data_IF_557843756524
#
_entry.id   IF_557843756524
#
_cell.length_a   1.000
_cell.length_b   1.000
_cell.length_c   1.000
_cell.angle_alpha   90.00
_cell.angle_beta   90.00
_cell.angle_gamma   90.00
#
_symmetry.space_group_name_H-M   'P 1'
#
loop_
_entity.id
_entity.type
_entity.pdbx_description
1 polymer ?
#
# COMPACT_ATOMS: atom_id res chain seq x y z
N UNK A 1 2.19 12.86 16.96
CA UNK A 1 2.66 11.88 15.87
C UNK A 1 2.31 11.69 14.30
N UNK A 2 3.24 10.43 14.03
CA UNK A 2 3.44 10.97 12.26
C UNK A 2 3.08 9.56 11.47
N UNK A 3 2.53 9.67 10.67
CA UNK A 3 2.15 8.09 9.97
C UNK A 3 2.50 7.92 9.02
N UNK A 4 3.50 7.24 8.33
CA UNK A 4 3.55 6.92 7.28
C UNK A 4 2.82 5.90 6.41
N UNK A 5 2.25 5.83 5.21
CA UNK A 5 1.33 5.38 4.24
C UNK A 5 1.96 4.73 3.00
N UNK A 6 1.60 3.96 2.42
CA UNK A 6 2.05 3.31 0.90
C UNK A 6 0.45 2.80 0.48
N UNK A 7 0.09 3.11 -0.55
CA UNK A 7 -1.36 2.56 -1.03
C UNK A 7 -1.37 2.50 -2.43
N UNK A 8 -1.92 0.71 -2.91
CA UNK A 8 -2.41 0.92 -4.58
C UNK A 8 -3.64 1.41 -4.92
N UNK A 9 -4.52 1.01 -4.16
CA UNK A 9 -6.25 1.05 -4.66
C UNK A 9 -6.85 2.16 -3.18
N UNK A 10 -6.16 2.69 -2.54
CA UNK A 10 -7.33 3.51 -1.32
C UNK A 10 -7.13 2.64 -0.45
N UNK A 11 -6.98 1.40 -0.29
CA UNK A 11 -6.78 0.95 1.31
C UNK A 11 -6.29 1.38 2.58
N UNK A 12 -4.95 1.25 2.22
CA UNK A 12 -4.31 1.64 3.61
C UNK A 12 -4.41 3.18 3.81
N UNK A 13 -4.62 3.99 2.56
CA UNK A 13 -5.11 5.70 3.21
C UNK A 13 -6.14 5.39 3.49
N UNK A 14 -6.95 4.93 3.39
CA UNK A 14 -8.49 4.82 4.28
C UNK A 14 -8.23 4.44 5.68
N UNK A 15 -7.49 3.00 6.04
CA UNK A 15 -7.31 2.78 7.13
C UNK A 15 -6.21 3.91 8.25
N UNK A 16 -5.13 4.59 6.84
CA UNK A 16 -4.03 5.56 7.90
C UNK A 16 -5.19 6.97 8.01
N UNK A 17 -5.51 7.52 7.19
CA UNK A 17 -6.42 8.55 7.38
C UNK A 17 -7.42 8.17 8.24
N UNK A 18 -8.12 6.89 8.84
CA UNK A 18 -9.35 6.86 9.96
C UNK A 18 -7.85 6.87 11.33
N UNK A 19 -7.05 6.76 11.39
CA UNK A 19 -5.62 6.56 12.19
C UNK A 19 -5.79 8.10 12.34
N UNK A 20 -5.17 8.60 11.62
CA UNK A 20 -4.53 9.84 11.69
C UNK A 20 -5.76 10.95 12.44
N UNK A 21 -6.89 11.08 11.97
CA UNK A 21 -8.16 11.74 12.26
C UNK A 21 -8.55 11.35 13.29
N UNK A 22 -8.41 10.31 14.60
CA UNK A 22 -8.73 10.33 15.76
C UNK A 22 -7.72 10.53 16.91
N UNK A 23 -6.31 10.41 16.00
CA UNK A 23 -5.14 10.75 16.85
C UNK A 23 -4.81 12.45 16.23
N UNK A 24 -5.30 13.14 15.57
CA UNK A 24 -5.03 14.13 15.43
C UNK A 24 -2.87 14.46 14.80
N UNK A 25 -2.81 13.80 14.09
CA UNK A 25 -1.53 13.00 13.72
C UNK A 25 -1.70 13.12 12.42
N UNK A 26 -0.28 14.02 11.43
CA UNK A 26 0.38 14.12 10.33
C UNK A 26 0.76 12.71 9.89
N UNK A 27 -0.01 13.01 8.44
CA UNK A 27 0.26 11.33 7.46
C UNK A 27 0.90 12.34 6.08
N UNK A 28 1.77 10.99 6.09
CA UNK A 28 2.36 10.89 5.31
C UNK A 28 2.68 10.16 4.02
N UNK A 29 2.52 10.61 3.00
CA UNK A 29 2.76 9.56 1.95
C UNK A 29 4.37 9.16 1.64
N UNK A 30 4.53 7.54 1.60
CA UNK A 30 5.92 6.87 1.15
C UNK A 30 6.65 7.83 0.04
N UNK A 31 5.81 7.30 -1.04
CA UNK A 31 6.14 8.08 -2.38
C UNK A 31 6.48 9.16 -2.52
N UNK A 32 6.06 9.80 -1.77
CA UNK A 32 6.24 11.52 -1.87
C UNK A 32 7.38 12.07 -1.32
N UNK A 33 7.83 11.23 -0.11
CA UNK A 33 9.51 11.13 0.32
C UNK A 33 10.26 10.22 0.33
N UNK A 34 9.98 9.31 -0.52
CA UNK A 34 11.24 8.29 -0.89
C UNK A 34 12.30 9.07 -1.23
N UNK A 35 13.74 8.34 -1.12
CA UNK A 35 14.73 9.32 -1.48
C UNK A 35 15.15 9.93 -0.94
N UNK A 36 14.57 11.43 0.56
CA UNK A 36 15.32 12.04 0.98
C UNK A 36 15.86 11.95 2.12
N UNK A 37 16.00 10.46 2.62
CA UNK A 37 17.12 10.23 3.36
C UNK A 37 17.44 11.22 4.65
N UNK A 38 16.19 11.46 5.45
CA UNK A 38 16.47 12.21 6.27
C UNK A 38 16.33 11.08 7.97
N UNK A 39 16.27 12.29 8.77
CA UNK A 39 15.81 11.77 10.01
C UNK A 39 14.04 12.32 10.79
N UNK A 40 13.25 11.46 10.89
CA UNK A 40 12.08 11.92 11.22
C UNK A 40 11.91 11.57 12.53
N UNK A 41 11.23 12.40 13.52
CA UNK A 41 11.15 12.36 14.97
C UNK A 41 9.90 13.04 15.34
N UNK A 42 9.08 11.83 16.12
CA UNK A 42 7.94 12.21 16.74
C UNK A 42 7.35 11.42 18.18
N UNK A 43 7.22 11.67 18.42
CA UNK A 43 6.65 11.18 20.12
C UNK A 43 6.09 9.41 19.60
N UNK A 44 5.20 9.30 18.81
CA UNK A 44 4.99 8.42 17.69
C UNK A 44 4.84 8.56 16.47
N UNK A 45 5.83 7.09 15.82
CA UNK A 45 5.56 7.02 14.56
C UNK A 45 4.67 5.80 14.14
N UNK A 46 4.02 5.87 13.34
CA UNK A 46 3.24 4.43 12.79
C UNK A 46 3.74 4.12 11.17
N UNK A 47 3.20 3.33 10.32
CA UNK A 47 3.48 2.36 9.22
C UNK A 47 1.84 1.85 9.01
N UNK A 48 1.49 2.10 8.01
CA UNK A 48 0.41 1.74 7.48
C UNK A 48 0.37 1.24 6.03
N UNK A 49 0.43 0.08 5.50
CA UNK A 49 0.76 -0.58 4.17
C UNK A 49 0.36 -1.47 4.06
N UNK A 50 -0.10 -2.25 2.34
CA UNK A 50 -0.34 -3.53 1.92
C UNK A 50 0.49 -4.53 2.21
N UNK A 51 0.34 -5.83 2.70
CA UNK A 51 1.46 -6.74 2.61
C UNK A 51 1.46 -7.14 0.48
N UNK A 52 2.62 -7.23 0.17
CA UNK A 52 2.89 -8.04 -0.82
C UNK A 52 3.64 -9.42 -0.88
N UNK A 53 3.35 -10.15 -1.53
CA UNK A 53 3.32 -11.76 -1.19
C UNK A 53 4.33 -12.07 0.06
N UNK A 54 3.45 -11.79 1.01
CA UNK A 54 3.39 -12.12 2.30
C UNK A 54 5.04 -10.99 3.08
N UNK A 55 5.27 -10.17 2.31
CA UNK A 55 6.62 -9.04 3.03
C UNK A 55 5.90 -7.86 2.66
N UNK A 56 6.91 -6.87 3.42
CA UNK A 56 7.14 -5.53 2.72
C UNK A 56 6.96 -5.31 1.23
N UNK A 57 6.12 -3.94 0.68
CA UNK A 57 6.67 -3.17 -0.41
C UNK A 57 7.92 -2.89 -0.48
N UNK A 58 8.32 -3.16 -1.58
CA UNK A 58 10.08 -2.45 -1.93
C UNK A 58 10.04 -1.38 -1.53
N UNK A 59 9.57 -0.32 -1.91
CA UNK A 59 9.33 1.15 -1.67
C UNK A 59 9.04 1.11 0.15
N UNK A 60 8.34 0.65 0.92
CA UNK A 60 8.50 0.75 2.11
C UNK A 60 9.33 0.24 2.74
N UNK A 61 9.77 -0.64 2.13
CA UNK A 61 11.53 -1.17 3.05
C UNK A 61 12.53 -0.32 2.40
N UNK A 62 12.48 0.07 1.70
CA UNK A 62 13.38 0.83 0.84
C UNK A 62 13.25 2.21 1.82
N UNK A 63 12.45 2.91 2.10
CA UNK A 63 12.22 4.29 3.00
C UNK A 63 12.66 4.01 4.20
N UNK A 64 12.20 2.69 4.50
CA UNK A 64 12.39 2.39 6.23
C UNK A 64 13.89 2.22 6.32
N UNK A 65 14.35 2.09 5.32
CA UNK A 65 16.32 1.60 5.39
C UNK A 65 17.26 2.94 5.56
N UNK A 66 16.55 3.69 4.46
CA UNK A 66 17.42 4.80 3.96
C UNK A 66 16.82 6.08 5.20
N UNK A 67 15.84 5.94 5.48
CA UNK A 67 15.75 7.00 7.18
C UNK A 67 15.77 6.60 8.32
N UNK A 68 16.07 7.76 9.23
CA UNK A 68 16.29 7.43 10.65
C UNK A 68 15.08 7.26 11.07
N UNK A 69 14.55 7.08 12.15
CA UNK A 69 12.66 7.06 12.90
C UNK A 69 13.34 7.33 14.15
N UNK A 70 13.43 8.37 15.15
CA UNK A 70 13.60 8.72 16.78
C UNK A 70 12.14 8.30 17.10
N UNK A 71 11.67 7.41 18.02
CA UNK A 71 9.82 7.90 18.50
C UNK A 71 9.78 7.50 19.91
N UNK A 72 8.92 7.24 21.23
CA UNK A 72 8.93 6.60 22.07
C UNK A 72 8.51 5.19 21.57
N UNK A 73 7.36 5.24 20.48
CA UNK A 73 6.36 4.64 20.53
C UNK A 73 6.57 4.39 18.71
N UNK A 74 6.28 2.88 18.29
CA UNK A 74 6.41 2.64 17.22
C UNK A 74 4.80 1.54 16.71
N UNK A 75 4.28 1.85 15.65
CA UNK A 75 3.23 0.62 15.27
C UNK A 75 3.44 0.40 13.88
N UNK A 76 2.56 -0.24 13.38
CA UNK A 76 2.62 -0.99 12.31
C UNK A 76 0.95 -1.53 12.25
N UNK A 77 0.32 -1.34 10.83
CA UNK A 77 -1.15 -1.64 10.50
C UNK A 77 -0.52 -2.14 8.97
N UNK A 78 -0.87 -3.69 9.03
CA UNK A 78 -0.68 -4.19 7.88
C UNK A 78 -2.01 -4.92 7.09
N UNK A 79 -2.15 -4.32 5.56
CA UNK A 79 -3.39 -4.77 5.30
C UNK A 79 -3.36 -6.18 4.27
N UNK A 80 -4.11 -6.85 4.59
CA UNK A 80 -3.78 -8.26 4.57
C UNK A 80 -5.28 -8.64 3.43
N UNK A 81 -5.34 -9.77 2.28
CA UNK A 81 -6.60 -10.42 1.92
C UNK A 81 -7.12 -11.47 2.19
N UNK A 82 -5.98 -12.42 1.96
CA UNK A 82 -6.16 -14.19 2.36
C UNK A 82 -5.49 -14.50 3.29
N UNK A 83 -3.85 -14.27 3.14
CA UNK A 83 -3.10 -14.74 4.06
C UNK A 83 -2.28 -13.66 4.54
N UNK A 84 -1.53 -13.40 5.98
CA UNK A 84 -0.69 -13.11 6.83
C UNK A 84 0.27 -13.77 7.27
N UNK A 85 1.21 -13.67 6.68
CA UNK A 85 2.74 -14.43 7.48
C UNK A 85 3.50 -13.82 8.36
N UNK A 86 4.11 -13.12 7.70
CA UNK A 86 5.24 -12.34 7.99
C UNK A 86 6.06 -11.12 7.87
N UNK A 87 5.04 -9.90 7.49
CA UNK A 87 5.35 -8.67 7.04
C UNK A 87 5.61 -7.64 8.22
N UNK A 88 4.74 -8.44 9.48
CA UNK A 88 4.94 -7.65 10.71
C UNK A 88 6.11 -8.17 11.57
N UNK A 89 6.64 -9.25 11.18
CA UNK A 89 8.27 -9.26 11.36
C UNK A 89 9.55 -8.96 10.92
N UNK A 90 8.61 -8.64 9.12
CA UNK A 90 9.82 -8.18 8.66
C UNK A 90 10.02 -6.76 9.45
N UNK A 91 8.92 -6.03 8.98
CA UNK A 91 9.35 -4.77 9.64
C UNK A 91 9.95 -4.16 11.39
N UNK A 92 9.51 -5.22 12.54
CA UNK A 92 9.82 -5.49 13.53
C UNK A 92 11.35 -5.86 13.14
N UNK A 93 11.88 -6.21 12.32
CA UNK A 93 13.36 -6.35 12.19
C UNK A 93 14.33 -5.11 12.23
N UNK A 94 13.41 -4.50 11.21
CA UNK A 94 14.02 -2.66 10.78
C UNK A 94 13.73 -1.68 12.07
N UNK A 95 12.75 -2.09 12.73
CA UNK A 95 11.92 -0.96 13.87
C UNK A 95 11.39 -1.90 15.05
N UNK A 96 11.99 -1.08 16.06
CA UNK A 96 11.05 -1.66 17.59
C UNK A 96 10.00 -1.61 17.65
N UNK A 97 9.08 -2.14 17.27
CA UNK A 97 7.46 -1.80 17.08
C UNK A 97 7.36 -1.97 18.57
N UNK A 98 6.69 -1.70 18.97
CA UNK A 98 5.33 -1.54 20.48
C UNK A 98 4.14 -2.49 19.84
N UNK A 99 3.93 -1.84 18.59
CA UNK A 99 2.46 -2.57 18.42
C UNK A 99 2.45 -3.25 16.40
N UNK A 100 1.95 -4.21 16.74
CA UNK A 100 1.58 -4.28 15.43
C UNK A 100 0.60 -5.38 14.98
N UNK A 101 -0.42 -4.99 14.48
CA UNK A 101 -1.84 -5.54 13.82
C UNK A 101 -1.87 -5.97 12.04
N UNK A 102 -2.36 -6.87 11.92
CA UNK A 102 -2.97 -7.33 10.62
C UNK A 102 -4.29 -6.76 10.79
N UNK A 103 -5.05 -6.22 9.36
CA UNK A 103 -5.98 -5.39 8.96
C UNK A 103 -6.90 -5.98 7.78
N UNK A 104 -7.64 -7.17 7.91
CA UNK A 104 -7.85 -7.78 6.49
C UNK A 104 -8.88 -6.72 5.88
N UNK A 105 -8.69 -6.24 4.64
CA UNK A 105 -9.19 -6.08 3.72
C UNK A 105 -9.58 -6.46 2.38
N UNK A 106 -10.79 -6.09 1.20
CA UNK A 106 -10.70 -6.51 0.15
C UNK A 106 -9.86 -6.10 -1.15
N UNK A 107 -9.43 -7.43 -1.38
CA UNK A 107 -8.08 -7.57 -2.41
C UNK A 107 -7.98 -6.49 -3.58
N UNK A 108 -6.76 -6.66 -4.05
CA UNK A 108 -6.90 -6.14 -5.79
C UNK A 108 -5.35 -6.70 -6.01
N UNK A 109 -5.27 -7.90 -5.86
CA UNK A 109 -3.92 -8.79 -6.65
C UNK A 109 -4.92 -9.35 -7.95
N UNK A 110 -5.55 -8.57 -8.72
CA UNK A 110 -6.24 -8.66 -10.22
C UNK A 110 -5.22 -9.53 -11.20
N UNK A 111 -3.96 -10.15 -11.28
CA UNK A 111 -2.82 -10.95 -11.49
C UNK A 111 -4.06 -12.45 -11.51
N UNK A 112 -4.32 -12.46 -10.18
CA UNK A 112 -4.81 -14.27 -10.01
C UNK A 112 -6.32 -14.20 -9.62
N UNK A 113 -7.18 -12.97 -9.18
CA UNK A 113 -8.14 -12.91 -9.08
C UNK A 113 -8.90 -11.58 -8.93
N UNK A 114 -10.20 -11.37 -9.28
CA UNK A 114 -10.58 -10.23 -9.18
C UNK A 114 -11.02 -9.91 -8.04
N UNK A 115 -11.97 -8.19 -7.77
CA UNK A 115 -12.26 -7.44 -6.75
C UNK A 115 -13.27 -8.97 -6.03
N UNK A 116 -13.20 -8.70 -4.79
CA UNK A 116 -14.78 -9.77 -3.98
C UNK A 116 -15.66 -9.15 -4.45
N UNK A 117 -16.93 -10.11 -4.34
CA UNK A 117 -18.11 -9.83 -4.93
C UNK A 117 -18.90 -8.67 -4.24
N UNK A 118 -18.72 -8.88 -2.61
CA UNK A 118 -19.11 -7.63 -1.75
C UNK A 118 -18.04 -6.85 -1.09
N UNK A 119 -17.36 -6.07 -1.85
CA UNK A 119 -16.37 -5.69 -1.05
C UNK A 119 -17.09 -4.52 0.31
N UNK A 120 -17.90 -4.25 0.12
CA UNK A 120 -18.35 -3.11 1.38
C UNK A 120 -18.54 -3.70 2.47
N UNK A 121 -19.34 -5.12 2.91
CA UNK A 121 -18.74 -6.06 4.13
C UNK A 121 -17.55 -6.37 4.53
N UNK A 122 -16.55 -6.39 3.66
CA UNK A 122 -15.65 -6.59 4.21
C UNK A 122 -14.50 -5.11 5.01
N UNK A 123 -15.04 -4.23 4.44
CA UNK A 123 -14.57 -2.55 4.74
C UNK A 123 -15.49 -2.49 5.93
N UNK A 124 -16.71 -2.56 6.12
CA UNK A 124 -17.24 -2.56 7.18
C UNK A 124 -16.55 -3.48 8.57
N UNK A 125 -16.41 -4.74 8.20
CA UNK A 125 -15.49 -5.09 8.85
C UNK A 125 -13.98 -4.77 9.27
N UNK A 126 -13.56 -4.12 8.58
CA UNK A 126 -12.32 -3.63 8.43
C UNK A 126 -12.17 -2.62 9.45
N UNK A 127 -13.54 -1.97 9.13
CA UNK A 127 -13.30 -0.64 10.11
C UNK A 127 -14.07 -0.78 11.34
N UNK A 128 -15.00 -1.46 12.09
CA UNK A 128 -14.68 -1.97 13.27
C UNK A 128 -13.50 -2.79 13.97
N UNK A 129 -13.00 -3.06 12.81
CA UNK A 129 -11.51 -3.65 13.96
C UNK A 129 -10.93 -2.52 13.74
N UNK A 130 -10.45 -1.81 13.08
CA UNK A 130 -10.03 -0.27 13.05
C UNK A 130 -10.40 0.73 14.39
N UNK A 131 -11.13 0.73 14.45
CA UNK A 131 -11.53 1.62 16.04
C UNK A 131 -10.53 0.99 17.50
N UNK A 132 -11.03 -0.58 17.17
CA UNK A 132 -9.99 -1.28 18.50
C UNK A 132 -8.43 -0.55 17.85
N UNK A 133 -8.16 -0.52 16.90
CA UNK A 133 -6.66 -0.43 16.36
C UNK A 133 -6.64 0.99 17.00
N UNK A 134 -7.61 1.78 16.68
CA UNK A 134 -7.56 3.27 17.11
C UNK A 134 -7.12 3.28 18.83
N UNK A 135 -7.95 3.19 19.34
CA UNK A 135 -8.30 2.74 21.27
C UNK A 135 -6.52 1.89 21.27
N UNK A 136 -6.33 1.15 20.81
CA UNK A 136 -4.72 0.59 21.31
C UNK A 136 -3.53 1.24 21.05
N UNK A 137 -3.90 2.03 19.70
CA UNK A 137 -2.29 3.17 19.67
C UNK A 137 -2.35 4.58 20.63
N UNK A 138 -4.05 4.73 20.80
CA UNK A 138 -3.94 5.65 21.70
C UNK A 138 -3.43 5.56 23.24
N UNK A 139 -3.83 4.28 23.37
CA UNK A 139 -3.43 3.59 24.94
C UNK A 139 -1.97 3.36 25.13
N UNK A 140 -1.38 3.31 23.67
CA UNK A 140 0.01 3.14 23.75
C UNK A 140 -0.04 1.23 23.79
N UNK A 141 -0.78 0.42 23.66
CA UNK A 141 -0.79 -0.72 24.30
C UNK A 141 0.62 -1.34 23.62
N UNK A 142 1.51 -2.36 24.18
CA UNK A 142 2.79 -2.80 23.92
C UNK A 142 2.18 -4.12 23.86
N UNK A 143 2.46 -4.47 22.15
CA UNK A 143 2.52 -6.01 21.88
C UNK A 143 3.61 -6.20 21.22
N UNK A 144 4.74 -6.81 21.50
CA UNK A 144 5.56 -7.19 21.03
C UNK A 144 5.68 -8.23 20.13
N UNK A 145 5.89 -7.63 18.95
CA UNK A 145 6.21 -8.58 17.52
C UNK A 145 7.79 -8.66 17.65
N UNK A 146 7.79 -10.64 17.17
CA UNK A 146 9.21 -10.79 16.62
C UNK A 146 9.73 -10.91 15.64
N UNK A 147 10.85 -9.86 15.61
CA UNK A 147 11.44 -9.59 14.49
C UNK A 147 11.61 -11.51 13.86
N UNK A 148 11.66 -11.37 12.37
CA UNK A 148 11.56 -12.27 11.71
C UNK A 148 12.46 -11.72 9.97
N UNK A 149 13.28 -12.85 9.48
CA UNK A 149 13.76 -12.47 8.46
C UNK A 149 12.82 -12.14 7.41
N UNK A 150 12.43 -11.43 6.71
CA UNK A 150 11.26 -11.41 5.75
C UNK A 150 11.35 -12.53 4.51
N UNK A 151 10.50 -13.08 4.18
CA UNK A 151 10.54 -13.77 3.28
C UNK A 151 11.00 -13.35 1.86
N UNK A 152 11.66 -12.34 1.97
CA UNK A 152 12.60 -11.31 1.21
C UNK A 152 12.56 -11.70 -0.40
N UNK A 153 11.80 -10.81 -1.20
CA UNK A 153 11.87 -10.93 -2.60
C UNK A 153 10.68 -12.02 -3.14
N UNK A 154 9.80 -12.30 -2.75
CA UNK A 154 8.69 -13.18 -2.97
C UNK A 154 8.22 -12.34 -4.21
N UNK A 155 8.31 -10.63 -3.96
CA UNK A 155 7.79 -9.79 -4.79
C UNK A 155 8.76 -9.70 -6.17
N UNK A 156 9.73 -10.29 -6.20
CA UNK A 156 10.53 -10.78 -7.69
C UNK A 156 9.98 -11.31 -8.54
N UNK A 157 8.91 -12.51 -8.18
CA UNK A 157 8.05 -13.41 -9.33
C UNK A 157 7.13 -12.98 -9.43
N UNK A 158 6.81 -11.91 -8.88
CA UNK A 158 5.47 -11.13 -9.15
C UNK A 158 5.76 -9.72 -10.38
N UNK A 159 6.61 -9.27 -9.83
CA UNK A 159 7.10 -7.78 -10.60
C UNK A 159 7.52 -7.41 -11.18
N UNK A 160 8.08 -8.63 -12.14
CA UNK A 160 8.08 -8.07 -13.33
C UNK A 160 6.91 -8.61 -14.54
N UNK A 161 6.25 -8.02 -14.43
CA UNK A 161 4.30 -8.64 -14.97
C UNK A 161 4.86 -7.55 -16.58
N UNK A 162 5.15 -7.88 -17.68
CA UNK A 162 4.96 -7.18 -18.75
C UNK A 162 4.36 -7.00 -19.03
N UNK A 163 3.31 -5.69 -18.34
CA UNK A 163 2.39 -5.15 -18.65
C UNK A 163 1.95 -4.92 -20.16
N UNK A 164 1.16 -5.55 -20.70
CA UNK A 164 0.69 -4.55 -22.77
C UNK A 164 -0.74 -4.23 -22.42
N UNK A 165 -0.97 -3.23 -23.20
CA UNK A 165 -1.84 -2.26 -23.55
C UNK A 165 -2.41 -2.78 -24.71
N UNK A 166 -4.22 -3.01 -24.21
CA UNK A 166 -5.01 -3.48 -25.74
C UNK A 166 -5.52 -2.04 -26.52
N UNK A 167 -5.57 -1.75 -28.03
CA UNK A 167 -6.34 -0.93 -28.52
C UNK A 167 -7.52 -0.09 -27.58
N UNK A 168 -8.21 -0.63 -26.92
CA UNK A 168 -8.81 0.20 -25.77
C UNK A 168 -8.46 1.27 -25.32
N UNK A 169 -7.07 1.22 -24.83
CA UNK A 169 -6.84 2.12 -24.51
C UNK A 169 -7.15 3.74 -24.97
N UNK A 170 -7.59 4.38 -23.70
CA UNK A 170 -7.90 5.99 -24.35
C UNK A 170 -6.99 7.06 -24.27
N UNK A 171 -5.55 6.54 -23.58
CA UNK A 171 -4.73 7.22 -23.91
C UNK A 171 -5.02 8.65 -22.43
N UNK A 172 -5.60 8.35 -21.28
CA UNK A 172 -6.04 9.48 -20.43
C UNK A 172 -5.07 9.81 -19.53
N UNK A 173 -3.90 9.38 -19.32
CA UNK A 173 -3.20 9.25 -18.48
C UNK A 173 -3.10 8.87 -16.90
N UNK A 174 -3.85 8.37 -16.81
CA UNK A 174 -4.34 7.54 -15.10
C UNK A 174 -3.71 6.71 -14.52
N UNK A 175 -2.94 5.86 -15.88
CA UNK A 175 -2.03 4.80 -15.17
C UNK A 175 -0.69 5.75 -14.59
N UNK A 176 -0.13 6.17 -15.47
CA UNK A 176 1.26 7.35 -15.20
C UNK A 176 1.03 7.62 -13.84
N UNK A 177 0.16 8.80 -13.45
CA UNK A 177 -0.36 9.47 -12.34
C UNK A 177 -0.65 9.03 -10.98
N UNK A 178 -1.21 7.64 -11.07
CA UNK A 178 -1.26 6.31 -9.94
C UNK A 178 -0.30 5.53 -9.72
N UNK A 179 0.74 5.76 -10.57
CA UNK A 179 1.74 4.94 -10.81
C UNK A 179 2.99 5.54 -9.25
N UNK A 180 3.26 4.74 -7.85
CA UNK A 180 3.83 5.58 -7.07
C UNK A 180 5.74 5.25 -7.29
N UNK A 181 5.98 4.56 -8.37
CA UNK A 181 7.39 4.11 -8.66
C UNK A 181 7.74 4.64 -9.90
N UNK A 182 6.75 5.80 -10.63
CA UNK A 182 6.84 6.01 -11.74
C UNK A 182 7.26 5.52 -12.80
N UNK A 183 6.93 4.63 -12.62
CA UNK A 183 7.52 3.18 -13.89
C UNK A 183 6.48 3.28 -15.24
N UNK A 184 5.88 4.31 -15.43
CA UNK A 184 4.52 4.43 -16.24
C UNK A 184 5.02 5.59 -17.35
N UNK A 185 5.30 5.46 -18.30
CA UNK A 185 5.66 6.64 -19.33
C UNK A 185 4.33 6.45 -20.51
N UNK A 186 3.93 7.98 -20.98
CA UNK A 186 3.22 8.73 -22.20
C UNK A 186 3.84 9.28 -22.89
N UNK A 187 3.80 8.30 -23.80
CA UNK A 187 4.16 9.74 -25.31
C UNK A 187 3.33 8.97 -26.41
N UNK A 188 3.68 8.71 -27.45
CA UNK A 188 2.49 7.71 -28.54
C UNK A 188 2.09 6.17 -27.92
N UNK A 189 2.70 5.99 -27.02
CA UNK A 189 2.31 4.52 -26.37
C UNK A 189 2.22 4.68 -25.16
N UNK A 190 1.57 3.32 -24.34
CA UNK A 190 1.95 3.95 -22.94
C UNK A 190 3.35 2.35 -22.82
N UNK A 191 4.21 2.83 -21.86
CA UNK A 191 5.21 2.11 -21.64
C UNK A 191 5.91 2.28 -20.06
N UNK A 192 6.43 0.67 -19.75
CA UNK A 192 6.56 0.50 -18.50
C UNK A 192 7.80 0.26 -18.43
N UNK A 193 8.58 0.92 -17.49
CA UNK A 193 9.90 0.62 -16.83
C UNK A 193 10.14 -0.23 -16.36
N UNK A 194 11.15 -0.82 -15.49
CA UNK A 194 11.85 -2.04 -14.92
C UNK A 194 11.11 -1.97 -13.32
N UNK A 195 10.61 -0.57 -13.16
CA UNK A 195 10.88 -0.52 -11.66
C UNK A 195 9.55 -0.38 -10.58
N UNK A 196 8.64 -1.52 -11.65
CA UNK A 196 6.97 -1.95 -10.87
C UNK A 196 7.39 -2.35 -9.05
N UNK A 197 6.27 -1.60 -8.70
CA UNK A 197 6.23 -2.19 -7.08
C UNK A 197 5.08 -3.32 -6.67
N UNK A 198 4.48 -3.65 -8.06
CA UNK A 198 3.76 -4.48 -8.09
C UNK A 198 2.08 -4.34 -7.45
N UNK A 199 1.80 -3.21 -7.49
CA UNK A 199 0.84 -2.26 -6.27
C UNK A 199 -0.80 -2.69 -7.48
N UNK A 200 -0.88 -2.72 -8.92
CA UNK A 200 -1.62 -3.29 -9.45
C UNK A 200 -2.61 -2.13 -9.69
N UNK A 201 -2.14 -0.76 -9.29
CA UNK A 201 -2.86 0.31 -8.71
C UNK A 201 -3.42 0.70 -10.56
N UNK A 202 -2.30 0.84 -11.41
CA UNK A 202 -2.74 1.37 -12.95
C UNK A 202 -3.57 0.10 -13.65
N UNK A 203 -3.93 -1.15 -13.02
CA UNK A 203 -4.66 -1.97 -13.62
C UNK A 203 -6.17 -1.88 -13.43
N UNK A 204 -5.88 -1.48 -11.60
CA UNK A 204 -8.04 -1.55 -11.01
C UNK A 204 -8.03 -0.34 -11.17
N UNK A 205 -7.18 1.08 -11.79
CA UNK A 205 -7.73 2.80 -12.03
C UNK A 205 -8.11 2.72 -13.53
N UNK A 206 -7.41 1.56 -14.10
CA UNK A 206 -7.91 1.94 -15.76
C UNK A 206 -9.67 1.89 -16.23
N UNK A 207 -10.05 2.57 -16.37
CA UNK A 207 -11.38 2.54 -16.42
C UNK A 207 -11.75 2.18 -17.95
N UNK A 208 -10.62 1.75 -18.85
CA UNK A 208 -10.76 1.56 -19.90
C UNK A 208 -10.37 -0.17 -20.11
N UNK A 209 -10.35 -0.80 -18.72
CA UNK A 209 -9.50 -2.27 -18.79
C UNK A 209 -8.80 -2.50 -19.87
N UNK A 210 -7.76 -1.80 -20.20
CA UNK A 210 -6.98 -1.75 -21.31
C UNK A 210 -5.38 -1.94 -20.68
N UNK A 211 -5.11 -2.46 -19.72
CA UNK A 211 -4.01 -2.62 -19.36
C UNK A 211 -3.71 -4.20 -18.45
N UNK A 212 -3.13 -5.25 -19.02
CA UNK A 212 -3.10 -6.37 -18.57
C UNK A 212 -1.62 -6.90 -18.50
N UNK A 213 -1.30 -7.99 -18.08
CA UNK A 213 -0.01 -8.68 -18.21
C UNK A 213 -0.25 -10.16 -18.28
N UNK A 214 -1.80 -10.44 -18.03
CA UNK A 214 -2.72 -12.11 -18.66
C UNK A 214 -3.96 -11.92 -19.30
N UNK A 215 -4.14 -12.30 -20.58
CA UNK A 215 -5.41 -11.98 -20.52
C UNK A 215 -6.81 -12.20 -19.77
N UNK A 216 -6.14 -12.83 -18.81
CA UNK A 216 -7.71 -13.31 -17.69
C UNK A 216 -7.85 -12.11 -17.12
N UNK A 217 -6.92 -11.11 -17.02
CA UNK A 217 -7.09 -9.98 -16.20
C UNK A 217 -8.01 -8.76 -16.41
N UNK A 218 -8.63 -9.00 -17.88
CA UNK A 218 -8.72 -8.22 -18.80
C UNK A 218 -10.95 -8.98 -18.63
N UNK A 219 -11.03 -9.90 -18.07
CA UNK A 219 -12.62 -10.56 -17.57
C UNK A 219 -12.45 -10.08 -15.80
N UNK A 220 -11.52 -9.71 -15.34
CA UNK A 220 -11.84 -9.56 -13.99
C UNK A 220 -12.23 -8.62 -12.96
N UNK A 221 -12.83 -8.51 -12.29
CA UNK A 221 -13.13 -6.96 -11.81
C UNK A 221 -12.25 -6.63 -11.41
N UNK A 222 -12.24 -4.90 -11.24
CA UNK A 222 -10.99 -4.13 -10.74
C UNK A 222 -11.71 -4.06 -9.31
N UNK A 223 -10.77 -3.21 -8.71
CA UNK A 223 -11.03 -3.23 -7.22
C UNK A 223 -10.49 -1.55 -6.44
N UNK A 224 -10.99 -0.60 -6.36
CA UNK A 224 -10.68 0.45 -5.69
C UNK A 224 -11.52 0.47 -4.44
N UNK A 225 -11.02 1.06 -3.21
CA UNK A 225 -11.36 1.56 -2.42
C UNK A 225 -12.64 2.34 -2.53
N UNK A 226 -13.85 2.28 -2.70
CA UNK A 226 -15.13 3.19 -2.49
C UNK A 226 -15.29 4.58 -2.24
N UNK A 227 -14.23 4.39 -0.71
CA UNK A 227 -14.28 5.95 -0.22
C UNK A 227 -13.51 7.03 -0.68
N UNK A 228 -12.25 6.16 -1.07
CA UNK A 228 -10.95 7.05 -1.55
C UNK A 228 -11.43 7.59 -3.31
N UNK A 229 -11.47 8.01 -3.50
CA UNK A 229 -10.97 9.03 -5.35
C UNK A 229 -10.00 8.47 -5.87
N UNK A 230 -10.39 8.66 -7.00
CA UNK A 230 -9.00 8.38 -8.13
C UNK A 230 -7.65 9.34 -7.76
N UNK A 231 -8.42 10.87 -7.48
CA UNK A 231 -7.62 11.73 -7.06
C UNK A 231 -6.72 11.73 -6.33
N UNK A 232 -7.60 11.39 -4.98
CA UNK A 232 -6.47 11.32 -3.45
C UNK A 232 -5.56 10.22 -3.73
N UNK A 233 -5.49 9.15 -4.44
CA UNK A 233 -4.52 8.23 -4.85
C UNK A 233 -3.30 8.78 -5.82
N UNK A 234 -4.01 9.51 -6.85
CA UNK A 234 -3.12 10.33 -7.57
C UNK A 234 -2.22 11.15 -6.64
N UNK A 235 -2.84 11.91 -5.68
CA UNK A 235 -2.01 12.82 -4.32
C UNK A 235 -1.13 12.00 -3.84
N UNK A 236 -1.45 10.85 -3.78
CA UNK A 236 -0.68 9.79 -2.54
C UNK A 236 0.64 9.33 -2.88
N UNK A 237 0.25 9.00 -4.66
CA UNK A 237 1.51 8.35 -5.21
C UNK A 237 2.41 9.25 -6.14
N UNK A 238 2.02 10.76 -5.95
CA UNK A 238 2.92 11.98 -7.10
C UNK A 238 3.64 12.20 -6.24
N UNK A 239 5.11 12.59 -7.07
CA UNK A 239 6.16 13.59 -6.18
C UNK A 239 5.41 15.24 -6.95
N UNK A 240 4.79 15.40 -6.38
CA UNK A 240 4.77 16.91 -7.26
C UNK A 240 4.13 17.78 -5.80
#
# INVERSE_FOLDING_TARGET
>A
MTIFYFTGTGNSLFAARKIANANNATLISIPQVIGECKTYKDDVIGFVYPQYANGLPKMVRKFIVENKFEADYFFAVDLYAFIHINSLGEIASLLPLNYGVYLKTPMNFILLFGAPKNPGNMLASAENKLNKIIDNIANRVNKRIKPSKGIGNATKHFGESKFKVTSACTKCGICVKVCPAGNIKMNDSIMFDNNCETCFACVNLCSAHAIYSKESMLKRRQYRNPIISVDEIIRANSNE
#
